data_IF_097360642888
#
_entry.id   IF_097360642888
#
_cell.length_a   1.000
_cell.length_b   1.000
_cell.length_c   1.000
_cell.angle_alpha   90.00
_cell.angle_beta   90.00
_cell.angle_gamma   90.00
#
_symmetry.space_group_name_H-M   'P 1'
#
loop_
_entity.id
_entity.type
_entity.pdbx_description
1 polymer ?
#
# COMPACT_ATOMS: atom_id res chain seq x y z
N UNK A 1 -20.64 20.55 -4.70
CA UNK A 1 -20.26 19.94 -6.55
C UNK A 1 -20.20 18.46 -6.79
N UNK A 2 -20.91 17.81 -7.15
CA UNK A 2 -20.86 16.28 -7.43
C UNK A 2 -20.52 16.05 -8.91
N UNK A 3 -19.14 15.80 -9.02
CA UNK A 3 -18.53 15.47 -10.00
C UNK A 3 -19.16 14.31 -10.37
N UNK A 4 -19.78 14.03 -11.55
CA UNK A 4 -20.24 13.22 -12.26
C UNK A 4 -19.59 11.94 -12.37
N UNK A 5 -19.57 10.59 -11.52
CA UNK A 5 -18.41 9.24 -11.80
C UNK A 5 -18.10 8.87 -13.11
N UNK A 6 -18.70 9.60 -14.51
CA UNK A 6 -18.59 9.97 -15.52
C UNK A 6 -17.29 10.83 -15.68
N UNK A 7 -17.48 11.58 -15.65
CA UNK A 7 -16.55 12.84 -15.26
C UNK A 7 -15.10 12.53 -14.75
N UNK A 8 -15.03 11.46 -13.93
CA UNK A 8 -14.38 11.60 -12.92
C UNK A 8 -13.17 10.72 -13.74
N UNK A 9 -13.93 9.26 -14.33
CA UNK A 9 -13.52 8.40 -15.03
C UNK A 9 -12.29 8.92 -16.39
N UNK A 10 -13.35 10.08 -17.25
CA UNK A 10 -12.74 10.44 -18.26
C UNK A 10 -11.34 11.46 -18.00
N UNK A 11 -11.56 12.38 -16.77
CA UNK A 11 -10.03 13.27 -16.25
C UNK A 11 -9.30 12.13 -16.03
N UNK A 12 -9.47 11.20 -15.02
CA UNK A 12 -8.29 10.12 -14.82
C UNK A 12 -7.70 9.64 -16.36
N UNK A 13 -9.05 9.33 -17.24
CA UNK A 13 -8.03 8.64 -18.87
C UNK A 13 -7.77 9.74 -19.20
N UNK A 14 -8.09 10.67 -19.75
CA UNK A 14 -6.82 11.79 -20.46
C UNK A 14 -5.99 11.74 -19.60
N UNK A 15 -5.66 12.34 -18.23
CA UNK A 15 -4.66 12.50 -17.61
C UNK A 15 -3.30 11.18 -17.35
N UNK A 16 -4.08 10.07 -17.88
CA UNK A 16 -2.99 8.81 -17.41
C UNK A 16 -2.43 8.50 -19.31
N UNK A 17 -3.30 9.40 -19.85
CA UNK A 17 -2.72 9.08 -21.38
C UNK A 17 -1.34 10.43 -21.68
N UNK A 18 -1.66 11.45 -20.94
CA UNK A 18 -1.18 12.83 -20.83
C UNK A 18 0.46 12.04 -20.00
N UNK A 19 -0.05 11.76 -18.80
CA UNK A 19 1.36 11.33 -18.23
C UNK A 19 2.39 9.95 -19.20
N UNK A 20 1.27 9.30 -19.57
CA UNK A 20 2.30 8.45 -20.43
C UNK A 20 2.87 8.36 -21.84
N UNK A 21 2.77 9.81 -22.06
CA UNK A 21 2.94 10.71 -23.58
C UNK A 21 4.22 11.67 -22.98
N UNK A 22 3.96 11.99 -21.76
CA UNK A 22 4.85 13.32 -21.52
C UNK A 22 6.43 13.30 -22.47
N UNK A 23 6.30 14.39 -22.47
CA UNK A 23 8.65 14.29 -22.87
C UNK A 23 9.37 14.22 -22.31
N UNK A 24 8.50 14.63 -20.80
CA UNK A 24 9.42 14.64 -19.47
C UNK A 24 9.24 13.39 -18.65
N UNK A 25 10.58 12.60 -18.71
CA UNK A 25 10.29 11.34 -18.46
C UNK A 25 10.76 10.50 -16.87
N UNK A 26 11.15 11.56 -16.45
CA UNK A 26 11.40 11.29 -14.56
C UNK A 26 9.98 11.83 -14.14
N UNK A 27 8.81 11.96 -14.22
CA UNK A 27 7.68 12.43 -13.61
C UNK A 27 6.72 11.16 -14.54
N UNK A 28 7.11 10.59 -15.39
CA UNK A 28 6.19 9.92 -16.13
C UNK A 28 6.31 8.13 -15.63
N UNK A 29 7.58 7.85 -15.21
CA UNK A 29 8.00 6.31 -15.13
C UNK A 29 6.95 5.95 -13.95
N UNK A 30 5.89 5.75 -14.21
CA UNK A 30 5.32 4.59 -12.73
C UNK A 30 4.47 3.72 -13.87
N UNK A 31 4.48 2.57 -12.71
CA UNK A 31 3.89 1.45 -13.07
C UNK A 31 2.69 1.29 -12.47
N UNK A 32 1.87 0.56 -13.25
CA UNK A 32 0.37 0.20 -12.85
C UNK A 32 0.81 -1.12 -12.58
N UNK A 33 0.31 -1.34 -11.64
CA UNK A 33 0.80 -2.07 -10.25
C UNK A 33 -0.17 -3.67 -10.90
N UNK A 34 -1.76 -3.13 -11.29
CA UNK A 34 -2.81 -4.38 -12.14
C UNK A 34 -2.03 -5.08 -13.16
N UNK A 35 -1.15 -4.60 -13.95
CA UNK A 35 -0.72 -5.33 -15.27
C UNK A 35 1.02 -6.03 -15.03
N UNK A 36 1.56 -5.48 -14.02
CA UNK A 36 2.99 -5.82 -13.91
C UNK A 36 3.35 -7.12 -12.65
N UNK A 37 2.32 -6.99 -11.91
CA UNK A 37 2.30 -7.46 -10.54
C UNK A 37 1.83 -8.84 -10.86
N UNK A 38 2.44 -10.09 -10.36
CA UNK A 38 2.12 -11.48 -10.57
C UNK A 38 2.09 -12.26 -9.49
N UNK A 39 2.65 -12.31 -8.06
CA UNK A 39 2.50 -12.70 -7.11
C UNK A 39 1.26 -13.04 -6.29
N UNK A 40 0.90 -14.27 -6.36
CA UNK A 40 -0.48 -15.02 -6.01
C UNK A 40 -0.95 -14.28 -4.97
N UNK A 41 -0.14 -14.07 -3.62
CA UNK A 41 -0.32 -13.42 -2.31
C UNK A 41 -0.68 -11.96 -2.80
N UNK A 42 -0.85 -11.02 -3.49
CA UNK A 42 -1.46 -9.79 -3.61
C UNK A 42 -2.40 -9.49 -4.53
N UNK A 43 -3.21 -8.65 -3.93
CA UNK A 43 -4.80 -9.01 -4.30
C UNK A 43 -4.81 -7.32 -4.88
N UNK A 44 -4.91 -6.43 -6.18
CA UNK A 44 -5.16 -5.76 -6.60
C UNK A 44 -6.41 -5.81 -7.48
N UNK A 45 -7.49 -4.56 -6.50
CA UNK A 45 -8.98 -3.76 -7.24
C UNK A 45 -8.34 -2.70 -8.24
N UNK A 46 -9.31 -3.35 -9.10
CA UNK A 46 -9.10 -2.34 -10.48
C UNK A 46 -8.28 -2.44 -11.09
N UNK A 47 -8.08 -1.31 -11.91
CA UNK A 47 -6.56 -0.75 -12.70
C UNK A 47 -6.08 0.65 -12.60
N UNK A 48 -6.16 1.17 -11.72
CA UNK A 48 -5.69 2.28 -12.06
C UNK A 48 -4.68 2.75 -10.61
N UNK A 49 -4.59 1.57 -9.78
CA UNK A 49 -3.54 2.03 -8.80
C UNK A 49 -1.55 2.14 -9.43
N UNK A 50 -0.83 2.93 -8.98
CA UNK A 50 0.10 3.21 -9.78
C UNK A 50 1.65 3.05 -8.35
N UNK A 51 2.42 2.57 -8.96
CA UNK A 51 3.99 2.89 -8.45
C UNK A 51 4.87 3.89 -9.16
N UNK A 52 5.36 4.78 -8.29
CA UNK A 52 6.21 5.45 -9.53
C UNK A 52 7.74 4.76 -9.02
N UNK A 53 8.05 4.17 -10.04
CA UNK A 53 9.38 3.14 -10.61
C UNK A 53 10.27 3.70 -10.89
N UNK A 54 10.54 5.60 -11.47
CA UNK A 54 11.77 6.16 -11.91
C UNK A 54 12.83 5.45 -11.29
N UNK A 55 13.43 4.80 -9.70
CA UNK A 55 14.18 4.86 -9.03
C UNK A 55 14.95 3.30 -8.99
N UNK A 56 13.89 2.50 -9.60
CA UNK A 56 13.97 1.27 -9.11
C UNK A 56 13.40 -0.20 -10.02
N UNK A 57 12.95 -1.45 -9.78
CA UNK A 57 13.40 -1.92 -10.33
C UNK A 57 11.75 -2.74 -10.27
N UNK A 58 10.85 -1.92 -9.75
CA UNK A 58 9.43 -1.85 -10.09
C UNK A 58 8.44 -2.68 -8.70
N UNK A 59 7.61 -2.39 -8.37
CA UNK A 59 6.25 -2.45 -7.04
C UNK A 59 6.93 -3.96 -6.43
N UNK A 60 6.73 -5.19 -7.42
CA UNK A 60 6.88 -6.03 -6.67
C UNK A 60 8.05 -6.61 -5.93
N UNK A 61 9.14 -6.21 -6.42
CA UNK A 61 10.29 -5.91 -6.31
C UNK A 61 10.80 -5.35 -5.47
N UNK A 62 10.62 -4.21 -5.55
CA UNK A 62 10.92 -3.00 -4.47
C UNK A 62 10.09 -2.62 -3.50
N UNK A 63 9.10 -2.77 -3.73
CA UNK A 63 8.42 -2.11 -2.69
C UNK A 63 7.96 -3.03 -1.53
N UNK A 64 7.08 -4.79 -1.88
CA UNK A 64 7.10 -5.74 -1.34
C UNK A 64 8.23 -6.53 -0.58
N UNK A 65 7.94 -6.48 0.76
CA UNK A 65 9.20 -7.08 1.38
C UNK A 65 8.61 -8.52 1.78
N UNK A 66 9.44 -9.60 1.65
CA UNK A 66 9.15 -10.84 2.62
C UNK A 66 8.02 -11.71 2.68
N UNK A 67 7.32 -11.15 1.54
CA UNK A 67 6.06 -11.81 0.94
C UNK A 67 6.77 -13.15 0.13
N UNK A 68 6.07 -14.00 0.34
CA UNK A 68 6.54 -15.61 -0.42
C UNK A 68 5.68 -15.81 -1.79
N UNK A 69 6.49 -15.82 -2.77
CA UNK A 69 5.82 -16.02 -4.09
C UNK A 69 5.55 -17.15 -4.72
N UNK A 70 4.60 -18.53 -3.70
CA UNK A 70 4.15 -19.33 -4.22
C UNK A 70 2.82 -19.07 -3.03
N UNK A 71 1.49 -19.79 -3.60
CA UNK A 71 0.29 -19.54 -2.96
C UNK A 71 0.20 -20.10 -1.70
N UNK A 72 -0.38 -19.56 -1.13
CA UNK A 72 -0.84 -20.01 0.59
C UNK A 72 -1.70 -21.12 0.30
N UNK A 73 -1.63 -22.38 1.31
CA UNK A 73 -1.87 -23.90 1.42
C UNK A 73 -2.88 -23.71 2.67
N UNK A 74 -3.70 -24.20 3.10
CA UNK A 74 -3.69 -24.68 4.29
C UNK A 74 -2.84 -24.75 5.51
N UNK A 75 -1.78 -25.66 5.09
CA UNK A 75 -0.65 -26.15 5.99
C UNK A 75 0.69 -25.10 6.03
N UNK A 76 0.68 -24.22 4.62
CA UNK A 76 1.28 -23.20 5.25
C UNK A 76 0.96 -21.57 4.63
N UNK A 77 0.23 -21.39 5.45
CA UNK A 77 -0.67 -20.09 5.39
C UNK A 77 0.30 -18.43 4.95
N UNK A 78 0.15 -17.69 4.82
CA UNK A 78 1.02 -16.80 4.19
C UNK A 78 -0.02 -15.63 4.41
N UNK A 79 0.22 -14.32 5.11
CA UNK A 79 0.00 -13.11 4.79
C UNK A 79 -0.28 -12.61 3.76
N UNK A 80 -1.52 -12.02 3.34
CA UNK A 80 -2.19 -11.56 1.84
C UNK A 80 -1.99 -9.92 1.66
N UNK A 81 -1.71 -9.48 0.79
CA UNK A 81 -1.51 -7.67 0.49
C UNK A 81 -2.83 -7.49 -0.33
N UNK A 82 -3.19 -7.17 0.20
CA UNK A 82 -4.76 -5.94 -0.65
C UNK A 82 -4.49 -4.99 -0.75
N UNK A 83 -4.99 -4.54 -1.73
CA UNK A 83 -4.39 -3.23 -2.58
C UNK A 83 -5.90 -2.96 -3.02
N UNK A 84 -6.63 -1.60 -3.25
CA UNK A 84 -7.47 -1.00 -3.38
C UNK A 84 -7.45 -0.91 -4.83
N UNK A 85 -8.63 0.34 -5.27
CA UNK A 85 -8.35 0.96 -6.81
C UNK A 85 -7.54 2.54 -6.27
N UNK A 86 -6.95 3.27 -7.37
CA UNK A 86 -6.76 4.18 -7.37
C UNK A 86 -5.53 4.85 -6.14
N UNK A 87 -4.98 3.75 -5.77
CA UNK A 87 -3.74 3.94 -4.72
C UNK A 87 -2.59 4.66 -5.76
N UNK A 88 -1.75 4.95 -4.47
CA UNK A 88 -0.81 6.19 -5.80
C UNK A 88 0.15 5.59 -4.24
N UNK A 89 1.43 5.16 -4.89
CA UNK A 89 2.24 4.77 -3.98
C UNK A 89 3.80 5.25 -4.95
N UNK A 90 4.24 6.20 -3.82
CA UNK A 90 5.59 7.09 -4.23
C UNK A 90 6.80 6.27 -4.07
N UNK A 91 7.71 6.21 -4.55
CA UNK A 91 9.12 5.97 -5.11
C UNK A 91 9.35 5.46 -3.67
N UNK A 92 10.05 4.51 -3.64
CA UNK A 92 10.90 3.97 -2.32
C UNK A 92 10.29 3.74 -1.52
N UNK A 93 9.48 3.47 -1.81
CA UNK A 93 8.53 2.97 -0.15
C UNK A 93 7.87 1.62 0.18
N UNK A 94 7.57 1.38 1.05
CA UNK A 94 7.83 -0.73 1.73
C UNK A 94 6.79 -0.81 2.48
N UNK A 95 6.10 -1.51 1.51
CA UNK A 95 5.08 -2.86 2.42
C UNK A 95 5.98 -4.33 3.13
N UNK A 96 5.91 -4.12 4.83
CA UNK A 96 6.32 -5.38 5.26
C UNK A 96 5.43 -6.50 5.02
N UNK A 97 5.77 -7.21 5.03
CA UNK A 97 5.38 -8.87 4.61
C UNK A 97 5.74 -9.84 5.83
N UNK A 98 5.34 -11.02 5.71
CA UNK A 98 5.97 -12.23 6.53
C UNK A 98 5.99 -12.43 7.90
N UNK A 99 4.91 -12.05 8.45
CA UNK A 99 4.89 -12.00 9.91
C UNK A 99 6.21 -11.47 10.92
N UNK A 100 6.94 -12.41 11.57
CA UNK A 100 7.40 -12.21 12.81
C UNK A 100 8.63 -12.59 11.98
N UNK A 101 9.08 -12.80 10.78
CA UNK A 101 10.60 -13.69 9.83
C UNK A 101 11.17 -14.14 10.75
N UNK A 102 10.41 -15.35 11.62
CA UNK A 102 10.81 -15.71 12.75
C UNK A 102 11.91 -15.22 13.96
N UNK A 103 11.74 -13.88 14.21
CA UNK A 103 12.60 -13.08 14.61
C UNK A 103 11.89 -13.38 16.41
N UNK A 104 11.74 -14.34 16.75
CA UNK A 104 11.39 -13.79 18.20
C UNK A 104 11.81 -13.06 19.54
N UNK A 105 11.08 -12.03 19.59
CA UNK A 105 11.71 -10.87 20.94
C UNK A 105 11.28 -11.60 21.72
N UNK A 106 10.65 -12.40 22.36
CA UNK A 106 9.99 -13.08 23.22
C UNK A 106 11.14 -14.10 23.93
N UNK A 107 11.80 -14.77 23.40
CA UNK A 107 13.16 -15.92 23.37
C UNK A 107 14.08 -15.20 23.84
N UNK A 108 15.07 -15.85 24.78
CA UNK A 108 16.48 -15.41 24.91
C UNK A 108 16.94 -15.01 23.77
N UNK A 109 17.23 -15.32 22.56
CA UNK A 109 17.99 -14.71 21.18
C UNK A 109 16.60 -14.46 20.13
N UNK A 110 16.84 -13.63 19.61
CA UNK A 110 15.92 -13.10 18.43
C UNK A 110 16.15 -13.76 17.63
N UNK A 111 17.20 -14.56 17.04
CA UNK A 111 18.35 -15.32 16.48
C UNK A 111 17.19 -16.24 15.93
N UNK A 112 17.11 -16.22 14.54
CA UNK A 112 15.97 -17.27 13.58
C UNK A 112 16.26 -18.87 13.52
N UNK A 113 16.72 -19.80 14.68
CA UNK A 113 17.74 -21.06 14.95
C UNK A 113 16.49 -21.90 13.70
N UNK A 114 15.10 -22.17 14.02
CA UNK A 114 14.27 -22.82 13.14
C UNK A 114 13.06 -22.21 13.13
N UNK A 115 12.43 -22.90 12.67
CA UNK A 115 10.71 -22.66 11.73
C UNK A 115 9.82 -22.71 12.90
N UNK A 116 9.71 -23.09 14.12
CA UNK A 116 8.96 -23.08 15.16
C UNK A 116 8.23 -21.23 15.95
N UNK A 117 9.44 -20.73 15.74
CA UNK A 117 9.17 -19.33 15.86
C UNK A 117 8.20 -18.60 14.78
N UNK A 118 7.70 -18.63 14.14
CA UNK A 118 7.22 -18.61 12.90
C UNK A 118 5.55 -17.95 12.79
N UNK A 119 5.15 -16.40 12.98
CA UNK A 119 3.76 -15.96 13.55
C UNK A 119 3.76 -15.57 12.48
N UNK A 120 2.35 -15.18 12.02
CA UNK A 120 1.86 -14.63 11.22
C UNK A 120 1.49 -13.10 11.93
N UNK A 121 1.16 -11.91 11.14
CA UNK A 121 1.07 -10.71 11.62
C UNK A 121 -0.52 -10.55 10.89
N UNK A 122 -1.15 -11.07 10.26
CA UNK A 122 -2.01 -11.22 9.48
C UNK A 122 -2.15 -9.91 8.07
N UNK A 123 -3.47 -10.12 7.11
CA UNK A 123 -3.29 -9.57 5.89
C UNK A 123 -2.87 -8.00 6.26
N UNK A 124 -2.19 -7.44 4.79
CA UNK A 124 -1.88 -6.20 5.06
C UNK A 124 -3.01 -5.55 3.83
N UNK A 125 -4.30 -4.42 4.76
CA UNK A 125 -4.65 -3.78 3.69
C UNK A 125 -4.67 -2.23 3.64
N UNK A 126 -4.93 -2.01 2.25
CA UNK A 126 -4.61 -0.91 1.48
C UNK A 126 -5.78 -0.32 0.99
N UNK A 127 -6.57 0.71 1.80
CA UNK A 127 -7.85 0.97 1.18
C UNK A 127 -7.79 2.23 -0.37
N UNK A 128 -9.29 2.28 -1.29
CA UNK A 128 -9.20 2.91 -2.20
C UNK A 128 -8.68 3.96 -1.62
N UNK A 129 -7.52 4.76 -3.01
CA UNK A 129 -7.67 6.47 -2.99
C UNK A 129 -6.57 6.58 -1.80
N UNK A 130 -5.78 5.36 -1.63
CA UNK A 130 -4.85 6.03 -0.33
C UNK A 130 -3.71 6.93 -1.37
N UNK A 131 -2.82 7.40 -0.31
CA UNK A 131 -1.49 7.70 -1.32
C UNK A 131 -0.73 7.54 0.45
N UNK A 132 0.44 6.45 -0.28
CA UNK A 132 1.52 6.33 0.56
C UNK A 132 2.81 7.30 -0.33
N UNK A 133 3.40 7.74 1.10
CA UNK A 133 4.16 8.88 0.32
C UNK A 133 5.46 8.24 -0.12
N UNK A 134 7.02 8.98 -0.63
CA UNK A 134 7.81 8.68 -0.84
C UNK A 134 8.25 7.90 0.41
N UNK A 135 9.31 6.41 0.21
CA UNK A 135 10.39 6.08 1.87
C UNK A 135 9.34 5.79 3.06
N UNK A 136 7.91 5.57 2.78
CA UNK A 136 6.67 5.43 4.07
C UNK A 136 7.39 4.22 3.59
N UNK A 137 6.94 3.58 5.13
CA UNK A 137 7.09 2.32 5.55
C UNK A 137 5.70 1.66 6.10
N UNK A 138 5.17 0.53 5.86
CA UNK A 138 3.97 0.11 6.43
C UNK A 138 4.37 -1.36 7.03
N UNK A 139 4.04 -1.52 8.12
CA UNK A 139 4.30 -2.77 8.73
C UNK A 139 3.60 -3.83 8.37
N UNK A 140 3.81 -5.24 8.43
CA UNK A 140 2.76 -5.85 8.69
C UNK A 140 1.47 -6.11 8.95
N UNK A 141 0.80 -6.41 8.69
CA UNK A 141 -0.83 -6.83 9.27
C UNK A 141 -1.96 -4.87 9.27
N UNK A 142 -0.87 -4.24 8.69
CA UNK A 142 -1.45 -2.69 8.99
C UNK A 142 -2.82 -2.39 7.92
N UNK A 143 -3.83 -1.84 8.43
CA UNK A 143 -5.11 -1.69 7.33
C UNK A 143 -5.15 0.20 7.41
N UNK A 144 -4.59 0.47 5.98
CA UNK A 144 -5.54 1.90 5.82
C UNK A 144 -6.43 2.04 5.17
N UNK A 145 -7.28 2.56 6.14
CA UNK A 145 -9.01 2.70 5.68
C UNK A 145 -8.33 3.59 4.16
N UNK A 146 -10.20 3.93 3.58
CA UNK A 146 -10.36 4.27 2.55
C UNK A 146 -9.78 6.30 2.11
N UNK A 147 -8.71 6.55 1.03
CA UNK A 147 -8.16 7.96 0.96
C UNK A 147 -7.03 8.30 2.26
N UNK A 148 -6.82 7.64 3.09
CA UNK A 148 -5.68 7.55 4.04
C UNK A 148 -4.44 8.49 3.21
N UNK A 149 -3.80 9.04 4.02
CA UNK A 149 -2.61 9.28 3.05
C UNK A 149 -1.07 9.29 4.63
N UNK A 150 -0.05 8.70 3.87
CA UNK A 150 0.49 8.64 4.64
C UNK A 150 1.97 9.19 3.89
N UNK A 151 2.24 9.91 4.91
CA UNK A 151 3.47 11.18 4.18
C UNK A 151 4.85 10.51 4.01
N UNK A 152 5.46 11.11 3.24
CA UNK A 152 6.94 10.87 3.09
C UNK A 152 7.79 10.36 4.47
N UNK A 153 8.81 9.17 4.62
CA UNK A 153 9.61 8.88 5.14
C UNK A 153 8.45 8.36 6.74
N UNK A 154 7.21 8.35 6.88
CA UNK A 154 6.71 7.72 7.88
C UNK A 154 6.82 6.14 7.94
N UNK A 155 6.85 6.08 9.10
CA UNK A 155 7.00 4.02 9.60
C UNK A 155 5.36 3.78 10.19
N UNK A 156 4.63 3.17 9.51
CA UNK A 156 3.22 3.15 10.33
C UNK A 156 3.35 1.88 10.65
N UNK A 157 2.84 1.45 12.24
CA UNK A 157 2.82 0.29 12.75
C UNK A 157 1.24 0.15 13.36
N UNK A 158 0.43 1.09 12.80
CA UNK A 158 -0.91 0.48 13.22
C UNK A 158 -2.23 1.02 12.26
N UNK A 159 -3.12 0.70 12.38
CA UNK A 159 -3.89 0.70 11.69
C UNK A 159 -4.70 2.31 11.62
N UNK A 160 -4.59 2.41 10.14
CA UNK A 160 -5.00 4.12 10.11
C UNK A 160 -6.47 4.53 9.35
N UNK A 161 -7.27 5.59 10.02
CA UNK A 161 -8.74 5.46 9.61
C UNK A 161 -8.85 6.28 8.78
N UNK A 162 -9.96 5.95 7.66
CA UNK A 162 -10.35 6.23 6.49
C UNK A 162 -9.68 7.90 6.38
N UNK A 163 -9.59 8.29 5.72
CA UNK A 163 -8.99 10.03 5.36
C UNK A 163 -8.48 10.74 6.29
N UNK A 164 -7.88 9.79 7.07
CA UNK A 164 -6.62 10.60 7.53
C UNK A 164 -4.84 10.53 6.69
N UNK A 165 -4.70 11.64 8.08
CA UNK A 165 -3.08 12.22 7.42
C UNK A 165 -2.20 11.78 8.31
N UNK A 166 -1.31 10.41 8.23
CA UNK A 166 -0.26 10.23 9.16
C UNK A 166 1.28 10.45 8.65
N UNK A 167 2.39 10.40 9.44
CA UNK A 167 3.58 10.88 9.48
C UNK A 167 4.37 10.86 10.64
N UNK A 168 5.50 10.53 10.64
CA UNK A 168 6.39 10.44 11.47
C UNK A 168 7.06 8.71 12.11
N UNK A 169 7.71 8.50 12.72
CA UNK A 169 8.05 7.39 12.80
C UNK A 169 8.17 7.11 14.42
N UNK A 170 7.00 6.22 15.02
CA UNK A 170 6.09 5.98 14.57
C UNK A 170 4.97 6.45 14.05
N UNK A 171 4.33 6.50 13.45
CA UNK A 171 3.35 7.27 12.55
C UNK A 171 2.42 7.52 13.31
N UNK A 172 1.73 8.80 13.53
CA UNK A 172 0.46 9.24 14.48
C UNK A 172 -0.21 10.24 13.01
N UNK A 173 -1.59 10.37 13.69
CA UNK A 173 -2.25 11.61 13.12
C UNK A 173 -2.21 12.88 12.85
N UNK A 174 -1.72 13.29 12.01
CA UNK A 174 -1.36 14.59 11.83
C UNK A 174 -2.93 15.56 11.79
N UNK A 175 -3.84 15.43 11.10
CA UNK A 175 -5.16 15.64 10.79
C UNK A 175 -6.21 14.54 9.72
N UNK A 176 -7.39 14.82 9.49
CA UNK A 176 -8.16 14.44 8.53
C UNK A 176 -8.58 15.32 7.38
N UNK A 177 -8.34 14.79 6.25
CA UNK A 177 -8.96 15.44 4.99
C UNK A 177 -10.11 16.19 5.04
N UNK A 178 -11.22 15.81 5.73
CA UNK A 178 -11.95 15.73 5.89
C UNK A 178 -13.02 15.80 7.05
N UNK A 179 -13.85 17.14 7.65
CA UNK A 179 -14.50 17.09 8.81
C UNK A 179 -15.65 15.93 8.67
N UNK A 180 -16.12 14.96 10.06
CA UNK A 180 -16.98 14.01 10.28
C UNK A 180 -17.95 13.98 9.31
N UNK A 181 -18.85 15.24 8.91
CA UNK A 181 -20.42 15.09 8.35
C UNK A 181 -19.97 14.47 6.99
N UNK A 182 -18.67 15.35 6.36
CA UNK A 182 -18.40 14.67 5.10
C UNK A 182 -17.68 13.32 4.85
N UNK A 183 -16.85 13.17 5.81
CA UNK A 183 -16.10 11.86 5.79
C UNK A 183 -17.51 10.80 5.79
N UNK A 184 -18.69 11.14 6.80
CA UNK A 184 -19.55 9.68 7.05
C UNK A 184 -20.40 9.75 5.59
N UNK A 185 -20.65 10.73 4.71
CA UNK A 185 -21.06 10.73 3.59
C UNK A 185 -20.26 10.39 2.59
N UNK A 186 -18.84 10.14 2.61
CA UNK A 186 -18.37 9.71 1.16
C UNK A 186 -18.09 7.81 2.12
N UNK A 187 -17.86 7.86 3.33
CA UNK A 187 -17.77 6.35 3.61
C UNK A 187 -19.09 5.47 3.61
N UNK A 188 -20.02 6.50 2.90
CA UNK A 188 -22.07 5.46 2.71
C UNK A 188 -22.03 5.46 1.15
N UNK A 189 -21.10 6.18 -0.14
CA UNK A 189 -21.22 5.95 -1.21
C UNK A 189 -20.74 4.75 -1.62
#
# INVERSE_FOLDING_TARGET
>A
LIYNSISLIFYTYTMSETLINSPVKHWCEFEFISKTVKNPNIHIKGNYSYYSAYWDQGFERCVVRYLHDKPATAEKPIDQLFIGNFVCFGAECVIMMGGNQLHRTDWISAFPFDTRGFELAGDTIIGDGCWIGSRAMIMQGVKLGEGAVVATGAVVTKDVPPYAVVGGVPAQIIKYRFQQKKKKKLLSL
#
